data_IF_832697004683
#
_entry.id   IF_832697004683
#
_cell.length_a   1.000
_cell.length_b   1.000
_cell.length_c   1.000
_cell.angle_alpha   90.00
_cell.angle_beta   90.00
_cell.angle_gamma   90.00
#
_symmetry.space_group_name_H-M   'P 1'
#
loop_
_entity.id
_entity.type
_entity.pdbx_description
1 polymer ?
#
# COMPACT_ATOMS: atom_id res chain seq x y z
N UNK A 1 53.65 8.07 -4.63
CA UNK A 1 54.63 7.80 -3.31
C UNK A 1 54.57 8.11 -2.06
N UNK A 2 53.68 8.57 -1.53
CA UNK A 2 53.42 8.64 -0.09
C UNK A 2 53.59 8.14 1.01
N UNK A 3 54.59 7.69 2.10
CA UNK A 3 54.06 6.62 2.43
C UNK A 3 54.16 6.93 3.71
N UNK A 4 53.07 6.32 4.78
CA UNK A 4 52.64 6.97 5.92
C UNK A 4 52.30 5.85 6.75
N UNK A 5 53.14 5.36 7.14
CA UNK A 5 52.52 3.61 7.79
C UNK A 5 51.95 3.25 8.92
N UNK A 6 51.10 2.49 8.85
CA UNK A 6 50.12 1.77 10.37
C UNK A 6 49.77 0.49 10.06
N UNK A 7 50.70 -0.02 10.54
CA UNK A 7 50.56 -1.71 10.77
C UNK A 7 49.77 -2.80 10.08
N UNK A 8 49.72 -2.77 8.92
CA UNK A 8 48.48 -4.08 8.65
C UNK A 8 48.85 -5.07 8.85
N UNK A 9 49.81 -5.84 9.57
CA UNK A 9 49.89 -6.73 10.33
C UNK A 9 49.42 -7.38 11.61
N UNK A 10 48.57 -8.29 11.90
CA UNK A 10 47.86 -8.58 13.32
C UNK A 10 48.48 -10.36 13.79
N UNK A 11 48.81 -10.34 14.98
CA UNK A 11 49.67 -11.81 15.11
C UNK A 11 48.30 -12.40 15.75
N UNK A 12 47.97 -13.33 15.10
CA UNK A 12 46.85 -14.51 15.21
C UNK A 12 47.25 -15.36 15.88
N UNK A 13 46.81 -16.62 16.90
CA UNK A 13 47.02 -17.56 17.28
C UNK A 13 46.37 -18.94 16.26
N UNK A 14 46.77 -19.75 15.91
CA UNK A 14 46.11 -20.75 14.65
C UNK A 14 45.15 -21.83 16.16
N UNK A 15 44.35 -22.33 16.01
CA UNK A 15 43.89 -23.40 16.31
C UNK A 15 45.21 -24.46 17.03
N UNK A 16 46.10 -24.23 16.12
CA UNK A 16 47.13 -25.32 16.16
C UNK A 16 48.49 -24.70 16.86
N UNK A 17 47.71 -23.76 17.56
CA UNK A 17 48.85 -23.30 18.89
C UNK A 17 50.19 -22.34 18.14
N UNK A 18 50.32 -22.18 16.73
CA UNK A 18 51.17 -21.37 16.19
C UNK A 18 50.92 -19.78 16.27
N UNK A 19 51.54 -19.07 16.43
CA UNK A 19 51.64 -17.24 16.31
C UNK A 19 51.55 -17.37 14.52
N UNK A 20 51.19 -17.12 13.98
CA UNK A 20 51.16 -16.35 12.34
C UNK A 20 50.65 -15.03 12.20
N UNK A 21 50.90 -14.26 10.78
CA UNK A 21 50.83 -12.72 10.56
C UNK A 21 49.56 -12.92 9.74
N UNK A 22 48.15 -12.45 10.17
CA UNK A 22 47.20 -12.39 9.69
C UNK A 22 46.66 -11.03 8.76
N UNK A 23 46.54 -10.98 7.43
CA UNK A 23 45.80 -10.00 6.88
C UNK A 23 45.00 -9.29 6.89
N UNK A 24 44.57 -8.18 7.00
CA UNK A 24 43.41 -7.27 6.40
C UNK A 24 43.00 -7.42 5.39
N UNK A 25 41.79 -7.47 5.67
CA UNK A 25 40.38 -7.89 4.71
C UNK A 25 39.22 -6.82 5.08
N UNK A 26 39.01 -6.28 3.58
CA UNK A 26 37.99 -5.21 4.04
C UNK A 26 36.53 -6.10 3.00
N UNK A 27 35.21 -6.59 3.34
CA UNK A 27 34.63 -6.92 2.60
C UNK A 27 33.58 -6.18 2.45
N UNK A 28 32.64 -5.86 1.33
CA UNK A 28 31.26 -4.84 0.93
C UNK A 28 30.20 -6.25 1.03
N UNK A 29 29.16 -5.92 1.69
CA UNK A 29 28.18 -6.48 1.30
C UNK A 29 26.99 -5.50 1.25
N UNK A 30 26.73 -6.27 0.09
CA UNK A 30 25.31 -6.13 -0.82
C UNK A 30 24.09 -6.88 -0.46
N UNK A 31 23.13 -6.54 -0.88
CA UNK A 31 21.88 -7.16 -0.62
C UNK A 31 20.33 -6.26 -0.68
N UNK A 32 19.59 -6.84 -1.13
CA UNK A 32 18.04 -6.09 -0.60
C UNK A 32 17.08 -7.32 0.84
N UNK A 33 16.15 -6.37 1.16
CA UNK A 33 15.03 -7.20 1.42
C UNK A 33 13.63 -6.72 1.05
N UNK A 34 12.65 -7.64 1.48
CA UNK A 34 11.06 -7.04 0.74
C UNK A 34 10.45 -7.41 2.25
N UNK A 35 9.47 -6.22 2.41
CA UNK A 35 8.60 -5.98 3.78
C UNK A 35 7.82 -7.06 3.17
N UNK A 36 6.63 -7.89 3.65
CA UNK A 36 5.60 -8.64 3.34
C UNK A 36 4.81 -8.39 4.10
N UNK A 37 3.39 -7.64 3.89
CA UNK A 37 1.95 -6.99 4.47
C UNK A 37 1.32 -7.92 4.73
N UNK A 38 1.18 -8.94 6.11
CA UNK A 38 0.14 -10.15 5.87
C UNK A 38 -1.14 -9.67 5.70
N UNK A 39 -1.25 -8.76 6.52
CA UNK A 39 -2.78 -8.09 6.23
C UNK A 39 -3.50 -7.54 4.66
N UNK A 40 -2.46 -7.02 3.76
CA UNK A 40 -2.56 -6.65 2.53
C UNK A 40 -1.92 -7.50 1.42
N UNK A 41 -1.35 -9.00 1.80
CA UNK A 41 -0.76 -9.79 1.03
C UNK A 41 0.03 -9.26 -0.31
N UNK A 42 0.55 -8.11 0.17
CA UNK A 42 1.40 -7.51 -0.81
C UNK A 42 2.94 -7.24 -0.27
N UNK A 43 3.84 -7.27 -1.19
CA UNK A 43 5.09 -6.98 -0.74
C UNK A 43 5.78 -6.03 -1.04
N UNK A 44 6.99 -5.49 -0.10
CA UNK A 44 7.53 -3.89 -0.87
C UNK A 44 8.37 -4.24 -1.60
N UNK A 45 8.55 -3.12 -2.52
CA UNK A 45 9.56 -3.33 -3.58
C UNK A 45 11.36 -3.73 -2.60
N UNK A 46 11.85 -4.23 -3.33
CA UNK A 46 13.51 -4.37 -2.54
C UNK A 46 13.72 -2.81 -1.96
N UNK A 47 14.09 -3.12 -0.63
CA UNK A 47 15.25 -2.16 -0.17
C UNK A 47 16.44 -2.75 0.20
N UNK A 48 17.41 -1.84 -0.71
CA UNK A 48 18.60 -2.29 -0.44
C UNK A 48 19.37 -1.88 0.44
N UNK A 49 20.20 -2.66 0.53
CA UNK A 49 21.30 -2.23 1.93
C UNK A 49 22.84 -2.29 1.73
N UNK A 50 23.78 -1.61 2.04
CA UNK A 50 25.32 -1.88 1.47
C UNK A 50 26.09 -1.66 2.70
N UNK A 51 26.65 -2.67 3.31
CA UNK A 51 27.56 -2.48 5.00
C UNK A 51 28.59 -3.01 4.69
N UNK A 52 29.79 -2.65 5.50
CA UNK A 52 31.12 -3.21 5.23
C UNK A 52 31.97 -3.71 6.91
N UNK A 53 32.46 -4.53 6.51
CA UNK A 53 33.29 -5.31 7.60
C UNK A 53 34.64 -5.21 7.16
N UNK A 54 35.28 -5.11 8.39
CA UNK A 54 36.84 -5.02 8.15
C UNK A 54 37.28 -6.37 9.06
N UNK A 55 37.84 -7.49 8.91
CA UNK A 55 38.78 -9.01 9.76
C UNK A 55 40.05 -8.84 9.25
N UNK A 56 40.62 -9.91 10.21
CA UNK A 56 42.02 -10.33 9.76
C UNK A 56 42.06 -11.59 9.97
N UNK A 57 42.55 -12.77 8.96
CA UNK A 57 42.54 -13.94 8.47
C UNK A 57 43.99 -14.21 7.59
N UNK A 58 44.41 -15.03 8.33
CA UNK A 58 45.48 -15.55 7.89
C UNK A 58 45.31 -16.67 6.96
N UNK A 59 45.52 -16.23 5.64
CA UNK A 59 45.69 -16.28 4.15
C UNK A 59 46.90 -16.42 3.54
N UNK A 60 47.48 -17.63 3.76
CA UNK A 60 48.67 -17.96 2.53
C UNK A 60 48.62 -17.79 1.03
N UNK A 61 49.74 -17.96 0.49
CA UNK A 61 49.36 -17.70 -1.02
C UNK A 61 48.92 -18.78 -1.93
N UNK A 62 47.78 -18.76 -2.49
CA UNK A 62 47.11 -19.75 -3.14
C UNK A 62 46.00 -20.13 -2.67
N UNK A 63 45.85 -19.39 -1.19
CA UNK A 63 44.65 -19.72 -0.78
C UNK A 63 43.51 -19.07 -1.39
N UNK A 64 42.03 -19.53 -1.31
CA UNK A 64 40.65 -18.68 -1.71
C UNK A 64 39.90 -18.43 -0.07
N UNK A 65 39.24 -17.14 -0.29
CA UNK A 65 38.26 -16.61 0.57
C UNK A 65 36.81 -17.55 0.63
N UNK A 66 36.36 -18.26 1.38
CA UNK A 66 34.98 -18.59 1.38
C UNK A 66 34.06 -18.01 2.52
N UNK A 67 32.71 -17.74 1.95
CA UNK A 67 32.11 -16.86 2.79
C UNK A 67 30.48 -17.60 2.87
N UNK A 68 30.54 -17.75 3.86
CA UNK A 68 28.94 -18.52 4.05
C UNK A 68 28.29 -17.93 5.48
N UNK A 69 27.10 -17.96 5.15
CA UNK A 69 26.07 -16.99 6.41
C UNK A 69 26.02 -18.46 7.17
N UNK A 70 25.80 -18.43 8.51
CA UNK A 70 25.87 -19.28 9.61
C UNK A 70 24.67 -18.92 10.56
N UNK A 71 24.24 -17.37 10.20
CA UNK A 71 22.64 -16.90 11.36
C UNK A 71 22.07 -15.81 9.84
N UNK A 72 21.44 -15.68 10.32
CA UNK A 72 20.33 -14.52 9.78
C UNK A 72 19.36 -14.62 10.89
N UNK A 73 19.06 -13.24 11.30
CA UNK A 73 18.57 -12.73 12.08
C UNK A 73 17.50 -11.29 12.08
N UNK A 74 16.21 -11.07 12.26
CA UNK A 74 16.17 -9.65 11.64
C UNK A 74 14.94 -9.64 13.11
N UNK A 75 14.70 -8.03 13.69
CA UNK A 75 14.13 -7.39 14.13
C UNK A 75 13.14 -6.46 13.44
N UNK A 76 11.86 -5.93 13.81
CA UNK A 76 11.01 -5.05 12.90
C UNK A 76 10.67 -4.15 14.55
N UNK A 77 11.15 -3.11 14.62
CA UNK A 77 10.95 -2.38 15.68
C UNK A 77 9.76 -1.00 14.89
N UNK A 78 8.47 -0.79 15.15
CA UNK A 78 7.69 -0.27 15.17
C UNK A 78 8.25 1.47 15.62
N UNK A 79 9.10 2.61 14.83
CA UNK A 79 8.89 3.55 15.85
C UNK A 79 8.18 5.09 15.21
N UNK A 80 7.05 4.75 16.41
CA UNK A 80 5.72 5.92 16.28
C UNK A 80 7.00 7.07 16.55
N UNK A 81 7.13 7.31 15.53
CA UNK A 81 7.43 8.66 16.04
C UNK A 81 6.50 9.98 15.83
N UNK A 82 6.69 11.10 16.61
CA UNK A 82 5.60 12.28 16.80
C UNK A 82 4.82 12.72 15.14
N UNK A 83 5.28 12.06 14.38
CA UNK A 83 4.67 12.51 12.81
C UNK A 83 3.88 11.31 12.72
N UNK A 84 3.49 10.61 13.06
CA UNK A 84 2.62 9.79 12.95
C UNK A 84 2.83 8.24 11.28
N UNK A 85 3.93 8.77 11.01
CA UNK A 85 3.94 7.91 9.64
C UNK A 85 4.56 6.81 10.66
N UNK A 86 4.18 5.25 9.93
CA UNK A 86 4.65 4.36 10.63
C UNK A 86 6.17 3.85 9.97
N UNK A 87 7.46 5.01 10.29
CA UNK A 87 8.47 4.53 10.60
C UNK A 87 8.83 3.78 11.37
N UNK A 88 9.35 2.44 9.98
CA UNK A 88 9.48 0.53 10.27
C UNK A 88 11.39 0.65 10.25
N UNK A 89 11.79 0.40 11.93
CA UNK A 89 13.14 0.12 11.49
C UNK A 89 13.24 -1.16 11.48
N UNK A 90 13.91 -1.67 10.44
CA UNK A 90 14.47 -2.85 10.33
C UNK A 90 15.65 -3.08 10.82
N UNK A 91 16.51 -4.14 11.63
CA UNK A 91 17.51 -4.44 12.24
C UNK A 91 17.61 -6.28 11.52
N UNK A 92 18.70 -6.04 10.40
CA UNK A 92 19.43 -7.32 10.55
C UNK A 92 20.71 -7.56 10.75
N UNK A 93 20.71 -9.18 11.13
CA UNK A 93 21.99 -9.33 11.87
C UNK A 93 22.42 -10.75 10.68
N UNK A 94 23.71 -10.53 10.35
CA UNK A 94 24.29 -11.47 9.51
C UNK A 94 25.23 -12.16 10.08
N UNK A 95 25.22 -13.17 10.73
CA UNK A 95 26.40 -13.75 11.02
C UNK A 95 26.52 -14.98 9.91
N UNK A 96 28.15 -14.09 9.75
CA UNK A 96 28.94 -14.32 8.48
C UNK A 96 30.46 -15.45 8.96
N UNK A 97 30.49 -16.59 8.83
CA UNK A 97 31.89 -17.35 8.62
C UNK A 97 32.74 -16.99 7.52
N UNK A 98 34.22 -16.57 7.54
CA UNK A 98 34.94 -16.34 6.73
C UNK A 98 36.25 -17.78 6.62
N UNK A 99 36.70 -18.68 5.54
CA UNK A 99 37.68 -19.32 5.77
C UNK A 99 38.62 -19.46 4.61
N UNK A 100 39.69 -19.08 5.11
CA UNK A 100 40.89 -19.70 3.99
C UNK A 100 41.03 -21.01 3.40
N UNK A 101 40.93 -21.26 2.56
CA UNK A 101 40.96 -22.80 1.94
C UNK A 101 41.89 -23.04 1.01
N UNK A 102 42.46 -23.84 0.70
CA UNK A 102 43.02 -24.49 -0.69
C UNK A 102 42.95 -25.95 -0.49
N UNK A 103 43.08 -26.62 -1.48
CA UNK A 103 43.33 -27.97 -1.99
C UNK A 103 44.43 -28.09 -1.49
N UNK A 104 44.83 -29.23 -0.71
CA UNK A 104 46.22 -29.55 -0.29
C UNK A 104 45.92 -31.75 -0.75
N UNK A 105 47.16 -32.10 -0.49
CA UNK A 105 46.88 -33.52 -0.72
C UNK A 105 47.67 -33.49 0.84
N UNK A 106 46.58 -34.35 1.12
CA UNK A 106 47.16 -35.23 3.04
C UNK A 106 47.53 -36.42 3.17
N UNK A 107 48.75 -36.72 3.32
CA UNK A 107 48.98 -38.28 3.24
C UNK A 107 48.60 -38.98 4.62
N UNK A 108 48.02 -40.12 4.43
CA UNK A 108 47.46 -40.57 5.42
C UNK A 108 47.64 -42.16 5.24
N UNK A 109 47.75 -42.41 6.97
CA UNK A 109 47.84 -43.98 7.30
C UNK A 109 46.89 -44.76 6.81
N UNK A 110 46.74 -45.70 5.49
CA UNK A 110 45.35 -46.57 5.40
C UNK A 110 46.44 -48.22 5.53
N UNK A 111 45.14 -48.82 5.75
CA UNK A 111 45.43 -50.49 5.77
C UNK A 111 45.07 -50.68 4.33
N UNK A 112 45.95 -51.97 4.13
CA UNK A 112 45.67 -52.45 3.05
C UNK A 112 45.07 -53.94 3.54
N UNK A 113 44.20 -54.31 3.16
CA UNK A 113 43.31 -55.47 3.86
C UNK A 113 44.33 -56.76 3.32
N UNK A 114 44.20 -57.64 3.88
CA UNK A 114 45.11 -58.88 3.79
C UNK A 114 44.28 -59.69 2.44
N UNK A 115 45.46 -59.75 1.13
CA UNK A 115 44.56 -61.08 0.35
C UNK A 115 44.65 -62.60 1.38
N UNK A 116 45.61 -62.50 2.06
CA UNK A 116 45.94 -64.24 2.46
C UNK A 116 46.26 -64.11 4.14
N UNK A 117 45.51 -64.59 5.23
CA UNK A 117 46.26 -64.69 6.33
C UNK A 117 46.12 -63.71 7.43
N UNK A 118 45.76 -63.71 8.53
CA UNK A 118 45.30 -63.38 9.82
C UNK A 118 46.46 -62.27 10.02
N UNK A 119 46.44 -61.37 10.84
CA UNK A 119 47.40 -60.37 12.31
C UNK A 119 48.41 -59.85 11.69
N UNK A 120 48.78 -59.34 10.11
CA UNK A 120 49.83 -58.84 9.78
C UNK A 120 49.19 -57.33 9.03
N UNK A 121 48.48 -56.40 9.35
CA UNK A 121 47.81 -55.09 8.62
C UNK A 121 49.18 -54.14 8.33
N UNK A 122 49.77 -54.01 6.65
CA UNK A 122 50.84 -53.32 6.60
C UNK A 122 49.98 -51.80 6.39
N UNK A 123 50.27 -50.90 6.94
CA UNK A 123 49.97 -49.39 7.23
C UNK A 123 51.07 -48.87 5.61
N UNK A 124 49.94 -48.22 5.18
CA UNK A 124 50.73 -47.81 3.93
C UNK A 124 50.12 -46.35 4.00
N UNK A 125 50.62 -45.57 3.35
CA UNK A 125 50.49 -44.03 2.69
C UNK A 125 50.04 -43.80 1.68
N UNK A 126 48.39 -43.51 2.15
CA UNK A 126 47.47 -42.82 0.81
C UNK A 126 47.26 -41.29 0.90
N UNK A 127 47.63 -40.85 -0.16
CA UNK A 127 47.19 -39.56 -0.96
C UNK A 127 46.11 -39.32 -0.97
N UNK A 128 45.20 -38.37 -0.20
CA UNK A 128 43.89 -37.77 -0.19
C UNK A 128 43.78 -36.54 -0.27
N UNK A 129 43.21 -35.98 -1.84
CA UNK A 129 43.19 -34.14 -1.38
C UNK A 129 42.19 -34.09 -0.81
N UNK A 130 42.44 -32.93 -0.13
CA UNK A 130 41.29 -32.59 0.47
C UNK A 130 41.11 -31.14 0.33
N UNK A 131 40.78 -30.56 0.65
CA UNK A 131 39.87 -29.04 1.21
C UNK A 131 40.62 -28.45 2.73
N UNK A 132 42.05 -27.97 2.79
CA UNK A 132 42.66 -27.57 4.19
C UNK A 132 42.01 -26.08 4.45
N UNK A 133 41.41 -25.99 5.44
CA UNK A 133 41.18 -24.81 5.93
C UNK A 133 42.20 -24.22 6.89
N UNK A 134 43.06 -23.24 6.26
CA UNK A 134 44.03 -22.23 7.08
C UNK A 134 43.66 -22.01 8.39
N UNK A 135 42.34 -20.68 8.32
CA UNK A 135 42.18 -20.05 9.31
C UNK A 135 40.64 -19.45 9.36
N UNK A 136 39.93 -19.59 9.87
CA UNK A 136 38.33 -18.69 10.14
C UNK A 136 37.91 -17.50 11.18
N UNK A 137 37.14 -17.07 10.81
CA UNK A 137 36.89 -15.51 11.38
C UNK A 137 35.52 -15.62 11.10
N UNK A 138 34.76 -14.98 12.32
CA UNK A 138 33.88 -15.15 12.38
C UNK A 138 33.53 -13.34 12.52
N UNK A 139 31.79 -13.12 12.61
CA UNK A 139 32.06 -11.83 12.64
C UNK A 139 30.24 -11.78 12.43
N UNK A 140 29.68 -10.99 12.94
CA UNK A 140 28.00 -10.24 12.65
C UNK A 140 28.16 -9.01 12.10
N UNK A 141 27.22 -8.75 11.31
CA UNK A 141 27.26 -7.30 10.33
C UNK A 141 25.25 -6.98 11.80
N UNK A 142 25.81 -5.92 11.57
CA UNK A 142 23.83 -4.96 12.34
C UNK A 142 23.82 -4.31 11.28
N UNK A 143 22.39 -4.04 10.69
CA UNK A 143 21.74 -3.06 9.23
C UNK A 143 20.65 -2.83 10.13
N UNK A 144 20.72 -1.95 9.84
CA UNK A 144 19.43 -1.03 10.28
C UNK A 144 18.94 0.01 9.15
N UNK A 145 17.76 -0.79 8.70
CA UNK A 145 17.17 0.09 7.27
C UNK A 145 15.64 0.33 7.58
N UNK A 146 15.54 2.14 7.56
CA UNK A 146 14.74 2.84 7.93
C UNK A 146 14.02 2.52 6.84
N UNK A 147 12.48 2.11 7.03
CA UNK A 147 11.19 1.78 6.06
C UNK A 147 10.41 3.14 6.21
N UNK A 148 9.83 3.69 5.50
CA UNK A 148 8.97 4.57 5.72
C UNK A 148 7.82 4.79 4.43
N UNK A 149 6.72 4.24 4.55
CA UNK A 149 5.47 3.66 3.34
C UNK A 149 5.18 5.37 2.37
N UNK A 150 5.99 5.34 1.87
CA UNK A 150 5.31 7.19 0.83
C UNK A 150 4.19 6.81 0.61
N UNK A 151 3.26 7.56 0.98
CA UNK A 151 1.93 7.99 0.55
C UNK A 151 1.95 8.71 -0.63
N UNK A 152 1.05 8.59 -1.77
CA UNK A 152 0.55 9.44 -2.24
C UNK A 152 -0.85 10.20 -2.37
N UNK A 153 0.20 11.57 -2.55
CA UNK A 153 -1.10 12.12 -2.10
C UNK A 153 -2.08 12.51 -3.37
N UNK A 154 -3.21 12.99 -3.35
CA UNK A 154 -4.33 12.93 -4.18
C UNK A 154 -4.83 14.67 -4.19
N UNK A 155 -4.82 15.64 -5.18
CA UNK A 155 -5.56 16.68 -5.40
C UNK A 155 -6.66 16.37 -5.55
N UNK A 156 -7.66 17.08 -4.78
CA UNK A 156 -9.25 16.49 -5.24
C UNK A 156 -9.66 17.97 -5.37
N UNK A 157 -10.60 18.35 -6.40
CA UNK A 157 -11.41 19.16 -6.51
C UNK A 157 -12.82 18.97 -7.19
N UNK A 158 -13.82 20.03 -6.31
CA UNK A 158 -14.86 19.47 -6.73
C UNK A 158 -15.84 20.78 -7.59
N UNK A 159 -15.99 20.44 -8.68
CA UNK A 159 -17.53 21.24 -9.39
C UNK A 159 -18.76 21.18 -8.62
N UNK A 160 -19.18 22.20 -8.28
CA UNK A 160 -20.60 22.14 -7.79
C UNK A 160 -21.43 23.00 -8.49
N UNK A 161 -22.73 22.92 -8.62
CA UNK A 161 -23.72 23.96 -9.42
C UNK A 161 -24.98 22.93 -9.03
N UNK A 162 -26.03 23.97 -9.41
CA UNK A 162 -27.20 23.08 -8.94
C UNK A 162 -28.09 22.72 -10.77
N UNK A 163 -29.00 21.65 -10.37
CA UNK A 163 -29.60 21.76 -11.51
C UNK A 163 -30.67 22.39 -11.74
N UNK A 164 -31.14 23.21 -12.88
CA UNK A 164 -32.15 23.75 -13.07
C UNK A 164 -33.05 23.21 -14.24
N UNK A 165 -34.41 23.48 -13.93
CA UNK A 165 -35.59 22.92 -14.98
C UNK A 165 -35.07 23.27 -16.48
N UNK A 166 -35.30 22.26 -17.33
CA UNK A 166 -34.84 22.10 -18.35
C UNK A 166 -33.38 22.68 -19.13
N UNK A 167 -31.96 22.52 -18.05
CA UNK A 167 -31.39 22.78 -18.40
C UNK A 167 -30.69 21.39 -18.46
N UNK A 168 -29.89 20.98 -19.23
CA UNK A 168 -29.31 20.15 -19.68
C UNK A 168 -27.16 19.89 -20.17
N UNK A 169 -26.91 20.72 -20.05
CA UNK A 169 -25.62 21.43 -20.46
C UNK A 169 -25.48 22.44 -19.41
N UNK A 170 -23.99 22.24 -18.38
CA UNK A 170 -23.65 22.96 -17.78
C UNK A 170 -21.82 23.53 -18.40
N UNK A 171 -21.47 24.36 -17.75
CA UNK A 171 -20.38 25.27 -17.86
C UNK A 171 -19.70 25.98 -16.99
N UNK A 172 -18.36 26.35 -17.41
CA UNK A 172 -17.82 26.57 -15.76
C UNK A 172 -18.30 28.03 -15.22
N UNK A 173 -18.80 28.99 -16.27
CA UNK A 173 -19.71 29.86 -15.52
C UNK A 173 -21.09 29.13 -14.84
N UNK A 174 -21.74 27.73 -14.19
CA UNK A 174 -22.43 27.50 -13.74
C UNK A 174 -21.80 27.21 -12.19
N UNK A 175 -21.02 26.87 -12.08
CA UNK A 175 -19.85 27.06 -10.76
C UNK A 175 -20.20 27.76 -10.24
N UNK A 176 -20.33 27.12 -8.31
CA UNK A 176 -21.12 28.09 -7.23
C UNK A 176 -19.59 28.28 -6.96
N UNK A 177 -19.05 29.27 -7.53
CA UNK A 177 -17.51 29.90 -7.09
C UNK A 177 -17.13 30.04 -5.45
N UNK A 178 -18.43 29.81 -4.43
CA UNK A 178 -18.42 29.68 -3.11
C UNK A 178 -17.66 28.64 -2.59
N UNK A 179 -17.23 27.40 -3.22
CA UNK A 179 -17.00 26.10 -3.53
C UNK A 179 -15.55 25.92 -4.09
N UNK A 180 -15.23 26.65 -5.29
CA UNK A 180 -14.63 26.15 -6.23
C UNK A 180 -14.63 27.20 -7.01
N UNK A 181 -13.13 27.42 -8.11
CA UNK A 181 -13.55 28.39 -9.15
C UNK A 181 -12.54 28.08 -10.57
N UNK A 182 -11.96 26.83 -10.60
CA UNK A 182 -11.60 26.05 -11.52
C UNK A 182 -12.38 25.47 -12.83
N UNK A 183 -13.64 25.72 -12.55
CA UNK A 183 -14.69 25.49 -13.66
C UNK A 183 -14.30 23.23 -14.08
N UNK A 184 -15.13 23.22 -14.90
CA UNK A 184 -14.90 21.64 -15.84
C UNK A 184 -13.57 21.30 -16.25
N UNK A 185 -13.05 20.53 -14.88
CA UNK A 185 -11.55 20.48 -15.35
C UNK A 185 -11.44 19.11 -16.67
N UNK A 186 -10.37 19.28 -17.10
CA UNK A 186 -10.03 18.11 -18.69
C UNK A 186 -9.83 17.17 -18.14
N UNK A 187 -11.04 15.59 -18.36
CA UNK A 187 -11.07 14.67 -17.96
C UNK A 187 -9.60 13.47 -18.45
N UNK A 188 -8.20 14.70 -19.25
CA UNK A 188 -7.20 13.70 -19.33
C UNK A 188 -6.09 14.20 -18.68
N UNK A 189 -6.35 15.29 -17.86
CA UNK A 189 -5.65 16.31 -16.85
C UNK A 189 -5.82 15.56 -15.34
N UNK A 190 -6.82 15.01 -15.27
CA UNK A 190 -6.82 14.46 -13.63
C UNK A 190 -6.92 12.86 -13.98
N UNK A 191 -6.58 11.89 -12.39
CA UNK A 191 -6.86 10.78 -12.57
C UNK A 191 -8.35 9.93 -12.92
N UNK A 192 -9.06 10.40 -12.22
CA UNK A 192 -10.70 10.13 -12.34
C UNK A 192 -11.26 10.97 -12.14
N UNK A 193 -12.56 11.14 -12.60
CA UNK A 193 -13.78 11.77 -11.99
C UNK A 193 -14.86 11.08 -11.80
N UNK A 194 -15.91 11.30 -10.57
CA UNK A 194 -17.10 11.03 -10.44
C UNK A 194 -18.60 11.96 -10.17
N UNK A 195 -19.30 11.93 -10.98
CA UNK A 195 -20.83 12.70 -11.00
C UNK A 195 -21.62 11.95 -9.97
N UNK A 196 -21.96 13.14 -9.06
CA UNK A 196 -23.11 13.30 -7.67
C UNK A 196 -24.41 13.82 -8.65
N UNK A 197 -25.50 13.16 -8.91
CA UNK A 197 -26.40 13.95 -8.71
C UNK A 197 -27.57 13.93 -7.27
N UNK A 198 -28.07 14.62 -6.82
CA UNK A 198 -28.58 14.75 -5.35
C UNK A 198 -27.99 13.36 -4.36
N UNK A 199 -26.50 13.11 -4.23
CA UNK A 199 -25.57 12.36 -3.80
C UNK A 199 -25.86 11.50 -4.46
N UNK A 200 -26.40 10.48 -5.61
CA UNK A 200 -26.38 9.61 -6.34
C UNK A 200 -25.40 9.44 -7.45
N UNK A 201 -24.77 8.38 -7.51
CA UNK A 201 -23.09 8.67 -8.27
C UNK A 201 -24.44 8.01 -10.05
N UNK A 202 -23.82 8.69 -10.99
CA UNK A 202 -24.80 8.69 -12.49
C UNK A 202 -23.47 7.65 -12.81
N UNK A 203 -23.57 6.82 -13.64
CA UNK A 203 -22.87 5.91 -14.87
C UNK A 203 -22.54 7.04 -15.75
N UNK A 204 -21.27 6.78 -16.74
CA UNK A 204 -20.94 7.25 -17.88
C UNK A 204 -21.54 7.33 -19.12
N UNK A 205 -22.41 6.31 -18.91
CA UNK A 205 -23.55 6.80 -20.22
C UNK A 205 -24.91 7.72 -19.96
N UNK A 206 -24.49 8.26 -18.72
CA UNK A 206 -25.63 9.16 -18.44
C UNK A 206 -25.33 10.87 -18.85
N UNK A 207 -23.77 11.06 -18.58
CA UNK A 207 -23.11 12.41 -19.31
C UNK A 207 -22.24 12.21 -20.19
N UNK A 208 -21.93 13.48 -20.84
CA UNK A 208 -20.93 13.54 -21.20
C UNK A 208 -20.28 14.70 -20.77
N UNK A 209 -18.23 14.57 -20.62
CA UNK A 209 -17.58 15.38 -19.97
C UNK A 209 -16.80 16.06 -20.53
N UNK A 210 -16.09 17.33 -20.64
CA UNK A 210 -15.07 17.59 -21.38
C UNK A 210 -14.85 18.78 -20.69
N UNK A 211 -13.56 19.18 -20.90
CA UNK A 211 -12.80 20.23 -20.58
C UNK A 211 -13.98 21.80 -20.62
N UNK A 212 -14.34 22.25 -19.59
CA UNK A 212 -15.24 23.80 -19.50
C UNK A 212 -16.86 23.20 -19.91
N UNK A 213 -17.13 21.31 -19.53
CA UNK A 213 -18.64 20.86 -20.41
C UNK A 213 -19.18 20.19 -19.69
N UNK A 214 -20.05 19.60 -18.86
CA UNK A 214 -20.99 18.79 -18.47
C UNK A 214 -22.37 18.74 -19.42
N UNK A 215 -22.53 17.86 -20.07
CA UNK A 215 -23.91 17.25 -20.57
C UNK A 215 -24.51 16.41 -20.42
N UNK A 216 -25.18 16.30 -19.46
CA UNK A 216 -26.38 15.60 -19.09
C UNK A 216 -27.18 14.60 -20.06
N UNK A 217 -27.28 13.27 -20.54
CA UNK A 217 -27.63 12.02 -21.62
C UNK A 217 -29.35 11.61 -21.02
N UNK A 218 -29.75 11.90 -19.65
CA UNK A 218 -30.43 11.37 -18.65
C UNK A 218 -31.61 12.04 -19.70
N UNK A 219 -32.64 11.03 -19.57
CA UNK A 219 -34.85 11.43 -19.88
C UNK A 219 -34.83 11.76 -18.60
N UNK A 220 -34.56 11.15 -17.01
CA UNK A 220 -34.54 11.47 -15.66
C UNK A 220 -34.33 12.60 -15.52
N UNK A 221 -35.36 13.64 -15.40
CA UNK A 221 -34.62 15.14 -15.33
C UNK A 221 -34.74 15.19 -12.95
N UNK A 222 -33.56 15.73 -12.83
CA UNK A 222 -33.54 15.71 -11.22
C UNK A 222 -34.45 16.66 -10.73
N UNK A 223 -34.80 16.90 -9.35
CA UNK A 223 -35.44 17.66 -9.12
C UNK A 223 -35.08 19.01 -9.15
N UNK A 224 -35.62 20.20 -9.50
CA UNK A 224 -35.31 21.75 -9.69
C UNK A 224 -34.31 22.08 -8.32
N UNK A 225 -33.01 22.50 -8.36
CA UNK A 225 -31.85 23.26 -7.22
C UNK A 225 -31.20 21.89 -6.66
N UNK A 226 -31.48 20.28 -7.43
CA UNK A 226 -30.51 19.39 -6.79
C UNK A 226 -29.31 19.69 -7.02
N UNK A 227 -28.28 19.51 -6.03
CA UNK A 227 -26.97 19.69 -6.38
C UNK A 227 -26.01 18.48 -7.46
N UNK A 228 -25.61 19.44 -8.01
CA UNK A 228 -24.68 18.55 -9.30
C UNK A 228 -23.63 18.47 -8.50
N UNK A 229 -22.69 18.00 -8.87
CA UNK A 229 -21.39 17.35 -8.22
C UNK A 229 -20.41 16.43 -9.03
N UNK A 230 -19.26 17.18 -9.50
CA UNK A 230 -18.77 16.50 -10.25
C UNK A 230 -17.07 16.27 -9.28
N UNK A 231 -16.89 15.15 -8.95
CA UNK A 231 -15.40 15.14 -8.58
C UNK A 231 -14.39 14.40 -9.04
N UNK A 232 -13.49 15.66 -8.97
CA UNK A 232 -12.16 15.11 -9.56
C UNK A 232 -11.13 14.98 -8.75
N UNK A 233 -10.09 13.52 -8.86
CA UNK A 233 -8.68 13.31 -8.23
C UNK A 233 -8.17 13.14 -9.07
N UNK A 234 -6.96 13.91 -9.09
CA UNK A 234 -5.50 13.75 -9.37
C UNK A 234 -4.46 13.27 -8.53
N UNK A 235 -4.07 11.82 -8.90
CA UNK A 235 -3.07 11.39 -8.44
C UNK A 235 -1.60 11.74 -9.38
N UNK A 236 -0.33 12.22 -8.42
CA UNK A 236 0.74 12.35 -9.29
C UNK A 236 1.79 11.40 -8.59
N UNK A 237 2.69 10.86 -9.41
CA UNK A 237 4.05 10.43 -8.65
C UNK A 237 4.95 11.48 -8.66
N UNK A 238 6.40 11.02 -8.06
CA UNK A 238 7.12 12.02 -7.53
C UNK A 238 8.27 12.98 -8.53
N UNK A 239 7.53 12.50 -10.23
CA UNK A 239 7.71 13.29 -11.25
C UNK A 239 6.67 14.23 -11.84
N UNK A 240 6.07 14.24 -10.98
CA UNK A 240 4.36 14.93 -10.91
C UNK A 240 3.61 14.45 -12.40
N UNK A 241 3.92 13.42 -13.24
CA UNK A 241 3.27 12.53 -13.59
C UNK A 241 2.46 11.94 -13.47
N UNK A 242 0.68 12.31 -14.23
CA UNK A 242 -0.56 12.05 -13.47
C UNK A 242 -0.53 10.40 -13.30
N UNK A 243 -1.36 9.67 -12.33
CA UNK A 243 -0.81 8.46 -12.29
C UNK A 243 -2.42 8.04 -13.25
N UNK A 244 -2.30 7.42 -14.35
CA UNK A 244 -3.55 6.40 -14.60
C UNK A 244 -4.90 6.00 -14.06
N UNK A 245 -6.03 6.07 -14.52
CA UNK A 245 -7.24 5.73 -13.27
C UNK A 245 -8.40 5.24 -13.88
N UNK A 246 -9.02 4.24 -13.72
CA UNK A 246 -10.03 3.96 -14.36
C UNK A 246 -11.19 3.56 -13.23
N UNK A 247 -12.36 4.00 -13.67
CA UNK A 247 -13.63 3.49 -12.61
C UNK A 247 -14.78 3.07 -13.70
N UNK A 248 -15.24 1.98 -12.83
CA UNK A 248 -16.31 1.07 -13.47
C UNK A 248 -17.16 0.88 -12.24
N UNK A 249 -18.71 0.89 -12.54
CA UNK A 249 -19.59 0.77 -11.77
C UNK A 249 -20.65 -0.20 -12.47
N UNK A 250 -20.38 -1.14 -11.46
CA UNK A 250 -22.03 -2.14 -11.38
C UNK A 250 -22.98 -1.81 -10.40
N UNK A 251 -24.07 -1.64 -11.44
CA UNK A 251 -25.63 -1.16 -10.72
C UNK A 251 -26.25 -2.49 -10.66
N UNK A 252 -26.96 -2.63 -10.11
CA UNK A 252 -28.45 -3.30 -9.52
C UNK A 252 -29.40 -2.68 -9.01
N UNK A 253 -30.52 -3.15 -9.23
CA UNK A 253 -31.92 -3.15 -8.46
C UNK A 253 -32.11 -3.79 -7.09
N UNK A 254 -31.96 -3.40 -5.84
CA UNK A 254 -32.38 -4.33 -4.70
C UNK A 254 -33.82 -5.12 -5.33
N UNK A 255 -34.05 -6.26 -4.48
CA UNK A 255 -34.94 -7.57 -4.61
C UNK A 255 -35.28 -7.66 -3.34
N UNK A 256 -36.69 -8.26 -2.94
CA UNK A 256 -37.03 -8.50 -1.82
C UNK A 256 -36.31 -9.19 -0.89
N UNK A 257 -36.20 -8.75 0.37
CA UNK A 257 -35.31 -9.68 1.10
C UNK A 257 -33.94 -10.00 0.79
N UNK A 258 -33.17 -9.53 -0.33
CA UNK A 258 -32.01 -9.88 -1.52
C UNK A 258 -30.95 -10.08 -0.89
N UNK A 259 -30.03 -10.23 -0.28
CA UNK A 259 -28.63 -9.76 0.15
C UNK A 259 -27.23 -10.11 -0.54
N UNK A 260 -27.42 -10.69 -1.76
CA UNK A 260 -26.78 -11.80 -2.91
C UNK A 260 -26.63 -10.95 -3.85
N UNK A 261 -26.01 -10.29 -4.48
CA UNK A 261 -26.00 -9.52 -5.65
C UNK A 261 -25.02 -10.57 -6.71
N UNK A 262 -25.03 -10.97 -8.19
CA UNK A 262 -24.28 -11.62 -8.94
C UNK A 262 -23.99 -11.26 -10.25
N UNK A 263 -23.01 -10.91 -10.76
CA UNK A 263 -23.24 -10.58 -12.74
C UNK A 263 -24.27 -10.50 -13.46
N UNK A 264 -25.53 -11.70 -13.00
CA UNK A 264 -26.12 -12.02 -13.49
C UNK A 264 -27.79 -10.42 -13.17
N UNK A 265 -27.07 -10.03 -12.05
CA UNK A 265 -28.06 -9.04 -11.41
C UNK A 265 -27.99 -7.57 -12.63
N UNK A 266 -26.76 -7.50 -13.18
CA UNK A 266 -26.03 -6.26 -13.55
C UNK A 266 -27.13 -5.69 -14.54
N UNK A 267 -27.36 -4.06 -14.54
CA UNK A 267 -28.08 -3.03 -14.94
C UNK A 267 -26.85 -2.95 -16.31
N UNK A 268 -26.86 -4.24 -17.42
CA UNK A 268 -26.35 -3.91 -18.52
C UNK A 268 -26.67 -3.05 -19.49
N UNK A 269 -27.82 -1.72 -19.52
CA UNK A 269 -27.31 -0.16 -19.91
C UNK A 269 -26.08 0.24 -19.70
N UNK A 270 -25.56 -0.22 -18.49
CA UNK A 270 -24.66 0.93 -17.73
C UNK A 270 -23.61 0.54 -17.52
N UNK A 271 -23.32 -1.19 -17.06
CA UNK A 271 -22.05 -1.68 -17.52
C UNK A 271 -22.30 -3.24 -17.80
N UNK A 272 -21.07 -3.85 -18.19
CA UNK A 272 -21.11 -5.57 -18.63
C UNK A 272 -20.07 -6.76 -18.21
N UNK A 273 -19.29 -5.22 -17.20
CA UNK A 273 -18.49 -6.66 -16.95
C UNK A 273 -18.41 -7.18 -15.17
N UNK A 274 -19.66 -7.36 -15.06
CA UNK A 274 -20.24 -8.03 -13.75
C UNK A 274 -19.05 -7.10 -12.05
N UNK A 275 -19.01 -7.84 -11.20
CA UNK A 275 -18.18 -7.60 -10.05
C UNK A 275 -16.97 -8.14 -10.24
N UNK A 276 -16.22 -6.95 -10.22
CA UNK A 276 -14.40 -6.83 -10.78
C UNK A 276 -13.97 -8.12 -9.24
N UNK A 277 -12.58 -8.17 -9.64
CA UNK A 277 -12.29 -8.87 -8.39
C UNK A 277 -11.47 -7.89 -7.36
N UNK A 278 -11.81 -8.05 -6.55
CA UNK A 278 -11.16 -7.24 -5.55
C UNK A 278 -9.63 -7.03 -5.32
N UNK A 279 -9.39 -7.84 -6.37
CA UNK A 279 -7.08 -7.98 -6.18
C UNK A 279 -6.56 -7.68 -6.94
N UNK A 280 -7.60 -7.11 -8.24
CA UNK A 280 -7.66 -6.35 -9.68
C UNK A 280 -8.03 -5.10 -9.58
N UNK A 281 -8.47 -4.46 -8.37
CA UNK A 281 -9.12 -2.74 -8.51
C UNK A 281 -7.69 -2.04 -7.01
N UNK A 282 -7.69 -1.02 -7.36
CA UNK A 282 -7.50 -0.18 -6.23
C UNK A 282 -8.12 -0.43 -4.53
N UNK A 283 -9.50 0.19 -5.13
CA UNK A 283 -9.92 -0.12 -3.83
C UNK A 283 -11.76 0.15 -4.46
N UNK A 284 -12.71 -0.08 -3.70
CA UNK A 284 -14.44 -0.80 -3.48
C UNK A 284 -15.15 0.47 -2.79
N UNK A 285 -15.92 0.93 -3.43
CA UNK A 285 -16.90 1.80 -2.68
C UNK A 285 -18.22 1.06 -2.62
N UNK A 286 -19.37 0.84 -1.86
CA UNK A 286 -20.60 0.56 -2.36
C UNK A 286 -21.60 1.52 -1.88
N UNK A 287 -22.44 2.14 -2.74
CA UNK A 287 -23.07 2.99 -1.96
C UNK A 287 -25.06 1.92 -2.33
N UNK A 288 -25.92 2.27 -1.29
CA UNK A 288 -27.49 2.23 -1.09
C UNK A 288 -27.86 3.10 -1.17
N UNK A 289 -28.77 3.33 -1.92
CA UNK A 289 -29.71 4.54 -2.52
C UNK A 289 -28.57 5.63 -2.47
N UNK A 290 -27.67 5.83 -2.61
CA UNK A 290 -26.68 6.62 -2.81
C UNK A 290 -26.18 7.23 -1.60
N UNK A 291 -25.97 6.51 -0.42
CA UNK A 291 -25.55 6.32 0.91
C UNK A 291 -24.39 5.66 1.10
N UNK A 292 -22.67 5.89 1.41
CA UNK A 292 -21.58 5.45 1.38
C UNK A 292 -21.71 4.34 2.39
N UNK A 293 -21.45 2.55 1.95
CA UNK A 293 -21.52 2.04 3.06
C UNK A 293 -20.61 1.66 3.63
N UNK A 294 -20.33 1.38 5.22
CA UNK A 294 -19.25 1.09 6.14
C UNK A 294 -18.47 -0.41 5.09
N UNK A 295 -17.59 -0.29 5.40
CA UNK A 295 -16.85 -2.04 4.92
C UNK A 295 -16.97 -3.08 5.49
N UNK A 296 -17.47 -2.86 6.71
CA UNK A 296 -18.16 -4.07 7.98
C UNK A 296 -19.44 -4.45 7.02
N UNK A 297 -20.21 -3.57 6.41
CA UNK A 297 -21.46 -4.21 6.07
C UNK A 297 -21.43 -4.92 5.30
N UNK A 298 -20.61 -5.13 3.92
CA UNK A 298 -20.43 -5.73 2.70
C UNK A 298 -18.94 -6.76 2.63
N UNK A 299 -19.24 -7.92 1.73
CA UNK A 299 -18.31 -8.31 1.44
C UNK A 299 -18.26 -8.52 0.04
N UNK A 300 -17.12 -8.41 -0.65
CA UNK A 300 -17.21 -8.38 -2.09
C UNK A 300 -16.22 -9.44 -2.95
N UNK A 301 -16.52 -10.32 -3.53
CA UNK A 301 -15.57 -11.51 -4.38
C UNK A 301 -15.88 -11.17 -5.92
N UNK A 302 -14.96 -11.72 -7.12
CA UNK A 302 -15.71 -11.68 -8.35
C UNK A 302 -16.88 -12.23 -8.23
N UNK A 303 -17.62 -11.80 -9.04
CA UNK A 303 -18.68 -12.55 -9.22
C UNK A 303 -19.97 -12.13 -8.34
N UNK A 304 -19.62 -11.48 -6.87
CA UNK A 304 -20.71 -11.57 -5.90
C UNK A 304 -20.30 -10.50 -5.07
N UNK A 305 -21.26 -9.81 -4.65
CA UNK A 305 -21.12 -8.74 -3.48
C UNK A 305 -22.91 -9.78 -2.46
N UNK A 306 -22.20 -9.48 -1.02
CA UNK A 306 -22.90 -9.95 -0.16
C UNK A 306 -23.07 -8.57 1.27
N UNK A 307 -24.28 -8.44 1.41
CA UNK A 307 -24.84 -7.35 2.37
C UNK A 307 -24.80 -8.73 3.62
N UNK A 308 -24.11 -7.23 4.61
CA UNK A 308 -23.53 -8.58 5.85
C UNK A 308 -24.66 -8.20 6.94
N UNK A 309 -25.10 -6.88 6.82
CA UNK A 309 -26.27 -6.40 7.71
C UNK A 309 -27.36 -7.34 7.65
N UNK A 310 -28.32 -7.08 9.25
CA UNK A 310 -29.01 -7.97 9.75
C UNK A 310 -30.61 -6.89 8.88
N UNK A 311 -30.27 -5.97 7.96
CA UNK A 311 -31.51 -5.51 7.13
C UNK A 311 -30.88 -5.62 5.89
N UNK A 312 -31.93 -5.66 4.68
CA UNK A 312 -31.68 -5.35 3.75
C UNK A 312 -32.41 -4.17 3.11
N UNK A 313 -32.16 -3.36 1.45
CA UNK A 313 -32.60 -2.21 1.25
C UNK A 313 -33.87 -2.96 0.56
N UNK A 314 -34.78 -1.29 0.39
CA UNK A 314 -36.08 -2.09 -0.09
C UNK A 314 -36.00 -2.34 -1.44
N UNK A 315 -36.94 -3.49 -1.79
CA UNK A 315 -37.12 -3.45 -3.10
C UNK A 315 -37.39 -1.97 -4.09
N UNK A 316 -36.74 -1.83 -5.33
CA UNK A 316 -36.37 -0.74 -5.93
C UNK A 316 -35.39 -0.12 -5.39
N UNK A 317 -34.90 -0.25 -4.55
CA UNK A 317 -33.62 0.57 -3.89
C UNK A 317 -32.40 0.71 -5.04
N UNK A 318 -31.66 1.51 -5.53
CA UNK A 318 -30.39 1.24 -6.17
C UNK A 318 -29.29 1.31 -5.57
N UNK A 319 -28.60 0.01 -6.12
CA UNK A 319 -26.94 -0.26 -5.27
C UNK A 319 -26.30 -0.35 -6.38
N UNK A 320 -24.82 0.56 -5.88
CA UNK A 320 -23.86 0.54 -6.95
C UNK A 320 -22.56 0.11 -6.50
N UNK A 321 -21.80 -0.30 -6.93
CA UNK A 321 -20.38 -0.86 -6.61
C UNK A 321 -19.38 0.08 -7.31
N UNK A 322 -18.54 1.17 -6.71
CA UNK A 322 -17.85 2.05 -7.72
C UNK A 322 -16.37 1.12 -7.51
N UNK A 323 -15.67 0.71 -8.59
CA UNK A 323 -14.40 0.08 -8.21
C UNK A 323 -13.68 1.01 -8.88
N UNK A 324 -12.64 1.75 -8.19
CA UNK A 324 -11.64 2.53 -8.61
C UNK A 324 -10.16 1.70 -8.82
N UNK A 325 -9.42 1.77 -10.10
CA UNK A 325 -8.33 1.45 -10.83
C UNK A 325 -7.11 2.46 -10.70
N UNK A 326 -6.25 2.24 -9.90
CA UNK A 326 -5.35 3.41 -9.82
C UNK A 326 -3.89 2.47 -10.25
N UNK A 327 -3.20 3.21 -11.46
CA UNK A 327 -1.85 2.26 -11.72
C UNK A 327 -0.55 3.65 -11.83
N UNK A 328 0.18 2.71 -11.73
CA UNK A 328 1.49 3.69 -11.96
C UNK A 328 2.15 3.66 -13.19
N UNK A 329 2.55 4.38 -13.73
CA UNK A 329 3.20 4.40 -15.06
C UNK A 329 3.93 3.32 -15.88
N UNK A 330 3.96 2.29 -15.26
CA UNK A 330 4.60 1.17 -15.22
C UNK A 330 3.47 -0.09 -15.91
N UNK A 331 2.50 0.28 -15.33
CA UNK A 331 1.45 -0.72 -15.27
C UNK A 331 0.55 -1.13 -14.31
N UNK A 332 1.52 -0.98 -12.99
CA UNK A 332 1.09 -1.77 -11.90
C UNK A 332 -0.06 -0.99 -10.99
N UNK A 333 -0.81 -2.01 -10.94
CA UNK A 333 -1.85 -0.99 -9.85
C UNK A 333 -1.61 -0.92 -8.16
N UNK A 334 -1.97 0.41 -7.76
CA UNK A 334 -1.46 0.76 -6.52
C UNK A 334 -2.80 0.65 -5.54
N UNK A 335 -2.59 -0.68 -4.92
CA UNK A 335 -3.79 -0.81 -3.42
C UNK A 335 -4.12 0.12 -2.81
N UNK A 336 -5.13 0.23 -2.25
CA UNK A 336 -5.60 1.70 -1.57
C UNK A 336 -6.00 0.95 -0.31
N UNK A 337 -5.70 1.77 0.43
CA UNK A 337 -6.69 1.19 2.14
C UNK A 337 -7.59 2.18 2.63
N UNK A 338 -8.42 1.90 2.75
CA UNK A 338 -9.86 2.60 3.10
C UNK A 338 -10.04 2.84 4.53
N UNK A 339 -10.84 3.41 4.85
CA UNK A 339 -11.44 3.72 6.94
C UNK A 339 -12.26 4.90 6.40
N UNK A 340 -13.81 4.52 7.09
CA UNK A 340 -14.18 5.50 7.10
C UNK A 340 -15.16 5.37 8.17
N UNK A 341 -14.84 6.94 8.87
CA UNK A 341 -15.34 7.34 10.44
C UNK A 341 -17.35 7.81 10.16
N UNK A 342 -17.60 7.27 10.85
CA UNK A 342 -19.26 7.42 10.79
C UNK A 342 -19.81 7.51 11.90
N UNK A 343 -20.65 8.71 11.54
CA UNK A 343 -21.36 9.05 12.90
C UNK A 343 -22.59 9.70 12.64
N UNK A 344 -23.48 10.08 13.79
CA UNK A 344 -24.98 10.35 13.25
C UNK A 344 -24.90 12.15 13.86
N UNK A 345 -25.51 12.61 12.98
CA UNK A 345 -25.49 14.37 13.15
C UNK A 345 -26.24 14.70 14.62
N UNK A 346 -25.96 15.73 14.83
CA UNK A 346 -26.13 16.30 16.45
C UNK A 346 -26.28 17.40 16.05
N UNK A 347 -26.27 18.59 17.71
CA UNK A 347 -27.22 19.86 17.05
C UNK A 347 -25.32 20.64 17.27
N UNK A 348 -23.99 20.06 16.96
CA UNK A 348 -22.91 20.40 17.10
C UNK A 348 -22.80 20.43 15.98
N UNK A 349 -21.62 21.47 15.72
CA UNK A 349 -21.02 21.37 14.06
C UNK A 349 -19.54 20.77 13.95
N UNK A 350 -19.14 20.20 16.14
CA UNK A 350 -17.74 19.91 16.00
C UNK A 350 -18.20 17.82 16.06
N UNK A 351 -17.55 17.45 15.92
CA UNK A 351 -17.49 15.83 15.93
C UNK A 351 -15.59 15.10 15.93
N UNK A 352 -16.17 14.39 17.34
CA UNK A 352 -14.98 13.70 17.99
C UNK A 352 -14.42 12.22 17.53
N UNK A 353 -13.64 11.74 18.17
CA UNK A 353 -13.30 10.26 18.21
C UNK A 353 -14.24 9.70 19.38
N UNK A 354 -15.38 10.25 20.00
CA UNK A 354 -16.63 9.83 20.74
C UNK A 354 -17.66 10.08 19.91
N UNK A 355 -17.77 10.33 18.89
CA UNK A 355 -19.15 10.67 18.18
C UNK A 355 -18.80 9.20 17.19
N UNK A 356 -17.79 8.61 17.06
CA UNK A 356 -17.49 7.49 16.06
C UNK A 356 -18.77 6.23 16.27
N UNK A 357 -19.53 5.74 15.54
CA UNK A 357 -20.52 4.51 15.58
C UNK A 357 -19.29 3.70 15.39
N UNK A 358 -19.07 2.75 16.72
CA UNK A 358 -18.26 1.59 16.73
C UNK A 358 -18.49 0.62 16.28
N UNK A 359 -19.75 0.68 15.99
CA UNK A 359 -19.92 -1.00 15.46
C UNK A 359 -19.62 -1.23 13.46
N UNK A 360 -18.97 0.48 13.35
CA UNK A 360 -18.71 0.28 11.74
C UNK A 360 -16.97 0.59 11.92
N UNK A 361 -16.34 1.05 12.91
CA UNK A 361 -15.24 1.27 13.24
C UNK A 361 -14.50 1.72 14.08
N UNK A 362 -13.37 2.04 14.86
CA UNK A 362 -12.54 2.65 15.84
C UNK A 362 -11.57 2.89 16.29
N UNK A 363 -11.01 3.37 14.80
CA UNK A 363 -9.68 4.13 14.29
C UNK A 363 -9.70 5.79 14.97
N UNK A 364 -11.20 6.28 14.97
CA UNK A 364 -11.39 7.99 15.16
C UNK A 364 -11.39 8.26 13.74
N UNK A 365 -11.36 10.01 13.81
CA UNK A 365 -10.53 11.18 12.76
C UNK A 365 -9.40 10.58 12.48
N UNK A 366 -8.82 10.13 11.44
CA UNK A 366 -7.75 10.05 11.14
C UNK A 366 -6.84 11.82 11.12
N UNK A 367 -5.17 11.62 11.06
CA UNK A 367 -4.43 12.62 10.44
C UNK A 367 -4.64 13.08 9.15
N UNK A 368 -5.43 14.01 8.96
CA UNK A 368 -5.71 14.42 7.20
C UNK A 368 -3.94 14.44 6.08
N UNK A 369 -2.81 14.64 7.04
CA UNK A 369 -1.26 14.11 6.87
C UNK A 369 -1.32 12.52 6.51
N UNK A 370 -1.23 11.83 7.20
CA UNK A 370 -1.18 10.55 6.80
C UNK A 370 -2.30 9.48 5.72
N UNK A 371 -2.89 10.30 5.03
CA UNK A 371 -3.65 10.21 4.23
C UNK A 371 -3.50 10.60 2.57
N UNK A 372 -3.97 9.80 1.48
CA UNK A 372 -3.59 10.27 0.12
C UNK A 372 -4.93 11.35 -0.14
N UNK A 373 -6.15 11.46 0.37
CA UNK A 373 -7.01 12.45 0.49
C UNK A 373 -8.29 11.47 1.55
N UNK A 374 -9.01 12.65 1.28
CA UNK A 374 -10.61 12.42 2.51
C UNK A 374 -11.43 12.79 1.80
N UNK A 375 -12.76 12.38 1.75
CA UNK A 375 -14.10 12.92 1.80
C UNK A 375 -15.26 13.19 2.75
N UNK A 376 -15.89 13.82 2.63
CA UNK A 376 -16.84 14.50 3.78
C UNK A 376 -18.55 13.85 2.89
N UNK A 377 -19.46 13.08 3.49
CA UNK A 377 -20.29 12.82 3.03
C UNK A 377 -21.40 12.94 4.29
N UNK A 378 -22.44 13.86 4.02
CA UNK A 378 -23.33 14.34 4.95
C UNK A 378 -24.87 13.74 4.07
N UNK A 379 -25.73 12.86 4.58
CA UNK A 379 -26.91 12.29 4.12
C UNK A 379 -26.45 12.20 2.56
N UNK A 380 -25.95 11.22 2.15
CA UNK A 380 -25.07 10.73 0.60
C UNK A 380 -24.66 11.76 -0.09
N UNK A 381 -24.59 13.11 0.16
CA UNK A 381 -24.43 14.52 -0.45
C UNK A 381 -22.57 14.53 -0.32
N UNK A 382 -22.36 14.08 -0.74
CA UNK A 382 -20.29 14.91 -0.75
C UNK A 382 -20.53 16.64 -0.48
N UNK A 383 -19.54 16.53 0.36
CA UNK A 383 -19.54 17.83 0.79
C UNK A 383 -18.31 18.79 0.45
N UNK A 384 -18.33 20.13 0.13
CA UNK A 384 -17.32 20.72 -0.34
C UNK A 384 -16.41 20.84 0.55
N UNK A 385 -15.08 21.12 0.80
CA UNK A 385 -13.92 21.19 1.23
C UNK A 385 -14.07 22.33 2.02
N UNK A 386 -14.43 23.62 1.71
CA UNK A 386 -14.61 24.84 2.33
C UNK A 386 -15.77 24.52 3.78
N UNK A 387 -16.60 23.80 3.67
CA UNK A 387 -18.23 23.21 4.25
C UNK A 387 -16.95 22.90 5.74
N UNK A 388 -16.04 22.36 5.87
CA UNK A 388 -15.61 21.38 7.20
C UNK A 388 -13.59 21.55 7.17
N UNK A 389 -13.46 21.20 8.21
CA UNK A 389 -11.79 21.06 8.76
C UNK A 389 -11.81 19.68 9.48
N UNK A 390 -10.55 19.15 8.79
CA UNK A 390 -10.56 18.00 9.30
C UNK A 390 -8.98 18.11 9.73
N UNK A 391 -8.87 17.88 11.47
CA UNK A 391 -7.50 17.25 11.87
C UNK A 391 -7.15 15.59 12.72
N UNK A 392 -6.38 15.53 13.19
CA UNK A 392 -6.68 14.35 14.46
C UNK A 392 -7.66 14.42 15.10
N UNK A 393 -8.71 13.47 15.61
CA UNK A 393 -9.94 13.07 15.94
C UNK A 393 -10.69 14.36 16.09
N UNK A 394 -10.30 15.29 15.16
CA UNK A 394 -11.60 16.56 15.43
C UNK A 394 -12.29 16.47 14.09
N UNK A 395 -13.32 16.84 13.28
CA UNK A 395 -14.02 17.02 12.10
C UNK A 395 -14.32 18.40 12.93
N UNK A 396 -14.47 19.16 11.95
CA UNK A 396 -15.31 20.57 12.20
C UNK A 396 -15.91 21.48 10.78
N UNK A 397 -17.32 20.97 11.19
CA UNK A 397 -18.63 21.56 9.82
C UNK A 397 -17.88 23.39 10.29
N UNK A 398 -17.51 23.77 9.03
CA UNK A 398 -17.55 25.64 8.53
C UNK A 398 -19.03 26.32 7.98
N UNK A 399 -20.25 25.33 8.67
CA UNK A 399 -21.27 25.75 7.99
C UNK A 399 -22.42 26.36 8.66
N UNK A 400 -23.41 27.42 8.62
CA UNK A 400 -24.42 27.82 9.55
C UNK A 400 -25.19 26.62 9.80
N UNK A 401 -25.56 26.04 8.85
CA UNK A 401 -26.83 25.14 9.09
C UNK A 401 -25.94 23.85 9.13
N UNK A 402 -26.27 23.34 10.21
CA UNK A 402 -26.01 21.95 10.83
C UNK A 402 -27.35 21.18 10.01
N UNK A 403 -26.45 19.81 9.97
CA UNK A 403 -27.36 18.59 9.73
C UNK A 403 -28.36 18.82 10.05
N UNK A 404 -29.50 17.99 9.80
CA UNK A 404 -30.23 17.05 10.10
C UNK A 404 -30.23 16.30 11.69
N UNK A 405 -30.25 16.14 12.52
CA UNK A 405 -30.47 15.22 13.16
C UNK A 405 -30.30 13.33 13.35
N UNK A 406 -29.63 13.14 13.31
CA UNK A 406 -29.34 11.62 12.89
C UNK A 406 -29.56 11.13 11.61
N UNK A 407 -29.02 12.07 10.67
CA UNK A 407 -28.50 12.41 9.16
C UNK A 407 -27.05 11.12 9.51
N UNK A 408 -27.24 10.41 8.93
CA UNK A 408 -25.46 9.92 8.31
C UNK A 408 -24.64 10.97 8.22
N UNK A 409 -23.46 10.87 8.81
CA UNK A 409 -21.79 11.75 8.60
C UNK A 409 -20.86 10.50 8.28
N UNK A 410 -20.29 10.47 6.92
CA UNK A 410 -19.43 9.92 6.83
C UNK A 410 -18.22 10.11 6.24
N UNK A 411 -17.21 10.49 7.49
CA UNK A 411 -15.72 11.12 6.75
C UNK A 411 -14.55 9.73 6.19
N UNK A 412 -14.80 9.11 4.29
CA UNK A 412 -14.25 8.54 4.37
C UNK A 412 -12.44 8.92 4.12
N UNK A 413 -11.42 8.48 4.82
CA UNK A 413 -10.17 8.01 4.47
C UNK A 413 -9.56 7.56 2.94
N UNK A 414 -8.71 7.68 2.30
CA UNK A 414 -7.67 7.11 1.24
C UNK A 414 -6.95 6.98 1.28
N UNK A 415 -5.72 5.93 1.68
CA UNK A 415 -4.82 6.09 1.82
C UNK A 415 -4.35 5.21 0.34
N UNK A 416 -3.23 5.58 -0.58
CA UNK A 416 -2.33 4.83 -1.38
C UNK A 416 -0.95 5.22 -1.06
N UNK A 417 -0.07 3.71 -0.82
CA UNK A 417 1.03 3.90 -0.91
C UNK A 417 1.73 3.20 -1.86
N UNK A 418 3.07 4.04 -1.88
CA UNK A 418 3.61 3.73 -3.45
C UNK A 418 4.52 2.23 -3.13
N UNK A 419 4.14 1.62 -1.91
CA UNK A 419 5.07 0.38 -1.56
C UNK A 419 4.50 -1.11 -1.72
N UNK A 420 3.32 -1.21 -2.41
CA UNK A 420 2.93 -2.29 -1.99
C UNK A 420 3.00 -2.60 -3.76
N UNK A 421 3.68 -3.99 -3.72
CA UNK A 421 3.50 -4.63 -5.07
C UNK A 421 2.44 -5.84 -5.34
#
# INVERSE_FOLDING_TARGET
MTMGGIITEKQVKLPSGKSVVAKKFRVVIKGYISLYFIDENCMSEPIPFTTHKIFYLYAPKGTNLSFRLYDFKYCIDEICTNNNSPNIEIKVSLGTVVRSEAHVDLVVPAVEEPTENVCNYKIKKACINVTRVFDKCFFTNEINIPYQEEIIKAEVYLYNTLFYENKIEYTDDDELIEYGNMGILDPQEVSYFTLFINGVIQPSTNYEIKKGSLKLKTEDVPQNNSPITVSFVTFKDNNGVILPAETYYYNTISKYMRREYTDEDELELYGNKGILDPDEVSFINLYINGVLQPKVNYSVKKGLLTLLTSDTPHEGVPITLEFITIRKVNGQILKAKTYTYNALAHEKNIYTNNDELKIYGNKGILNPKNVSFYNLYINAVIQPFVNYSVQEGLLTLNTIDLPLKDSPVSLQFILIGNGCI
#
